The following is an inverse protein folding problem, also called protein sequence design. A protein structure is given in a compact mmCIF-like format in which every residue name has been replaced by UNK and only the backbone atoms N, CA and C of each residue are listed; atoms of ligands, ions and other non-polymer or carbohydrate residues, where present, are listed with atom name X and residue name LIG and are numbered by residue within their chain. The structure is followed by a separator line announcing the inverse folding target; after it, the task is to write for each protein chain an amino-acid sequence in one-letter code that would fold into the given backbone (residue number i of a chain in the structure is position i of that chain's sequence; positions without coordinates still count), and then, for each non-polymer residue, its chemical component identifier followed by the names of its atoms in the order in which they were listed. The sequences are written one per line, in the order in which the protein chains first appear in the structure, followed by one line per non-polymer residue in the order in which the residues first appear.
data_IF_774226606878
#
_entry.id   IF_774226606878
#
_cell.length_a   1.000
_cell.length_b   1.000
_cell.length_c   1.000
_cell.angle_alpha   90.00
_cell.angle_beta   90.00
_cell.angle_gamma   90.00
#
_symmetry.space_group_name_H-M   'P 1'
#
loop_
_entity.id
_entity.type
_entity.pdbx_description
1 polymer ?
#
# COMPACT_ATOMS: atom_id res chain seq x y z
N UNK A 1 7.03 6.59 4.96
CA UNK A 1 6.82 5.20 4.37
C UNK A 1 8.39 5.27 3.86
N UNK A 2 9.11 4.08 3.92
CA UNK A 2 10.99 4.27 3.00
C UNK A 2 10.60 3.27 2.35
N UNK A 3 10.69 3.10 0.84
CA UNK A 3 10.72 2.42 -0.29
C UNK A 3 10.04 1.77 -0.94
N UNK A 4 8.55 2.14 -0.11
CA UNK A 4 7.40 1.68 -1.15
C UNK A 4 5.91 2.02 -0.72
N UNK A 5 5.15 2.45 -1.65
CA UNK A 5 3.66 2.66 -0.99
C UNK A 5 3.58 4.25 -0.65
N UNK A 6 4.13 5.07 -0.77
CA UNK A 6 4.66 6.56 -0.41
C UNK A 6 3.79 6.97 -1.65
N UNK A 7 3.88 7.49 -2.80
CA UNK A 7 2.81 7.69 -4.19
C UNK A 7 1.49 7.31 -3.37
N UNK A 8 1.31 6.49 -3.57
CA UNK A 8 0.10 5.87 -2.81
C UNK A 8 -0.71 6.62 -1.52
N UNK A 9 -0.17 6.55 -0.61
CA UNK A 9 -0.47 7.97 0.36
C UNK A 9 -0.50 9.17 -0.18
N UNK A 10 0.46 9.24 -0.79
CA UNK A 10 0.68 10.88 -1.07
C UNK A 10 -0.87 11.22 -2.12
N UNK A 11 -1.46 10.35 -2.53
CA UNK A 11 -2.43 10.27 -3.66
C UNK A 11 -3.41 9.77 -2.93
N UNK A 12 -3.89 9.11 -2.16
CA UNK A 12 -4.78 8.89 -0.72
C UNK A 12 -5.22 10.29 -0.36
N UNK A 13 -4.26 11.21 0.44
CA UNK A 13 -4.35 12.10 1.02
C UNK A 13 -4.96 13.47 0.48
N UNK A 14 -4.43 13.57 -1.19
CA UNK A 14 -4.72 14.22 -2.22
C UNK A 14 -6.26 14.33 -2.46
N UNK A 15 -6.79 12.69 -2.51
CA UNK A 15 -8.39 12.83 -2.82
C UNK A 15 -9.02 13.00 -1.48
N UNK A 16 -8.50 12.45 -0.34
CA UNK A 16 -9.06 13.27 1.21
C UNK A 16 -9.43 14.60 1.46
N UNK A 17 -8.28 15.55 0.57
CA UNK A 17 -8.46 17.16 1.27
C UNK A 17 -9.32 17.58 -0.23
N UNK A 18 -10.10 16.75 -1.32
CA UNK A 18 -10.39 17.26 -2.04
C UNK A 18 -9.95 17.91 -3.05
N UNK A 19 -8.97 17.65 -3.33
CA UNK A 19 -7.84 17.52 -4.51
C UNK A 19 -7.78 16.37 -5.61
N UNK A 20 -7.76 16.28 -6.74
CA UNK A 20 -7.38 15.41 -8.01
C UNK A 20 -6.13 15.07 -8.21
N UNK A 21 -5.73 13.70 -8.58
CA UNK A 21 -4.20 13.28 -8.86
C UNK A 21 -4.90 12.82 -10.33
N UNK A 22 -3.78 13.44 -11.22
CA UNK A 22 -3.57 13.53 -13.09
C UNK A 22 -2.46 12.35 -13.27
N UNK A 23 -2.86 11.55 -14.08
CA UNK A 23 -1.97 10.75 -14.87
C UNK A 23 -1.42 11.53 -15.92
N UNK A 24 -0.72 12.05 -16.33
CA UNK A 24 0.12 13.19 -17.44
C UNK A 24 0.92 11.76 -18.50
N UNK A 25 0.34 11.72 -19.10
CA UNK A 25 0.69 10.83 -20.06
C UNK A 25 2.20 10.91 -20.89
N UNK A 26 2.70 12.30 -21.03
CA UNK A 26 3.22 13.01 -21.53
C UNK A 26 4.71 13.66 -20.77
N UNK A 27 4.58 12.93 -19.81
CA UNK A 27 5.73 13.02 -18.51
C UNK A 27 6.19 11.57 -18.10
N UNK A 28 7.40 11.44 -18.43
CA UNK A 28 8.03 10.88 -18.05
C UNK A 28 9.65 10.77 -17.13
N UNK A 29 9.43 10.23 -16.13
CA UNK A 29 10.80 10.18 -15.39
C UNK A 29 11.69 8.82 -15.13
N UNK A 30 12.82 9.36 -15.53
CA UNK A 30 14.09 8.18 -15.14
C UNK A 30 14.04 7.89 -14.10
N UNK A 31 13.89 6.49 -14.09
CA UNK A 31 13.80 6.27 -12.89
C UNK A 31 15.40 5.06 -12.47
N UNK A 32 16.27 5.09 -11.71
CA UNK A 32 17.38 4.24 -11.37
C UNK A 32 16.76 2.74 -11.72
N UNK A 33 17.41 1.86 -12.20
CA UNK A 33 17.41 0.47 -12.85
C UNK A 33 17.30 -0.19 -10.98
N UNK A 34 16.88 -0.81 -10.70
CA UNK A 34 16.58 -1.33 -9.12
C UNK A 34 17.56 -2.82 -8.92
N UNK A 35 18.26 -2.86 -8.01
CA UNK A 35 19.57 -4.07 -7.94
C UNK A 35 18.52 -5.46 -7.80
N UNK A 36 18.49 -6.21 -8.40
CA UNK A 36 17.48 -7.40 -8.29
C UNK A 36 18.27 -7.92 -7.27
N UNK A 37 19.26 -7.92 -6.16
CA UNK A 37 19.69 -8.52 -5.47
C UNK A 37 19.44 -7.99 -4.38
N UNK A 38 18.34 -6.94 -3.94
CA UNK A 38 17.53 -6.49 -2.91
C UNK A 38 15.90 -7.42 -2.92
N UNK A 39 15.97 -8.36 -3.10
CA UNK A 39 14.55 -9.11 -3.52
C UNK A 39 13.99 -8.84 -1.75
N UNK A 40 15.03 -9.80 -0.49
CA UNK A 40 14.33 -10.37 0.88
C UNK A 40 13.40 -8.97 0.71
N UNK A 41 14.53 -7.80 1.37
CA UNK A 41 14.20 -6.89 1.91
C UNK A 41 12.90 -5.65 0.76
N UNK A 42 13.08 -6.14 -0.19
CA UNK A 42 11.53 -5.56 -0.74
C UNK A 42 10.25 -6.34 -0.68
N UNK A 43 10.24 -7.48 -0.87
CA UNK A 43 9.11 -8.25 -0.01
C UNK A 43 8.64 -7.47 1.42
N UNK A 44 9.82 -7.90 1.82
CA UNK A 44 9.51 -7.54 3.75
C UNK A 44 8.81 -6.09 3.80
N UNK A 45 9.41 -4.84 2.98
CA UNK A 45 9.17 -3.85 3.31
C UNK A 45 8.15 -3.51 2.31
N UNK A 46 7.84 -4.02 1.50
CA UNK A 46 6.37 -4.21 0.71
C UNK A 46 5.32 -4.17 1.44
N UNK A 47 5.16 -5.65 1.76
CA UNK A 47 4.43 -6.10 3.42
C UNK A 47 4.48 -5.25 4.43
N UNK A 48 5.15 -4.57 5.23
CA UNK A 48 5.23 -4.05 6.17
C UNK A 48 4.74 -2.89 5.72
N UNK A 49 4.69 -1.96 4.61
CA UNK A 49 4.33 -0.74 4.46
C UNK A 49 2.69 -0.72 3.94
N UNK A 50 2.25 -2.21 3.27
CA UNK A 50 1.07 -2.32 3.05
C UNK A 50 -0.22 -2.13 4.19
N UNK A 51 0.47 -2.73 5.10
CA UNK A 51 -0.44 -2.34 6.59
C UNK A 51 -0.20 -1.08 7.04
N UNK A 52 1.06 -1.11 7.12
CA UNK A 52 0.94 0.89 7.53
C UNK A 52 0.37 1.69 6.89
N UNK A 53 0.12 1.58 6.15
CA UNK A 53 -0.80 2.26 4.93
C UNK A 53 -1.97 2.24 5.06
N UNK A 54 -2.17 0.99 5.28
CA UNK A 54 -4.14 0.72 5.75
C UNK A 54 -4.39 0.86 6.94
N UNK A 55 -3.49 1.26 8.34
CA UNK A 55 -3.72 1.73 9.42
C UNK A 55 -3.85 2.76 9.52
N UNK A 56 -2.91 3.29 8.50
CA UNK A 56 -3.00 5.22 9.08
C UNK A 56 -4.25 6.06 7.96
N UNK A 57 -4.43 5.59 6.97
CA UNK A 57 -5.03 6.22 6.18
C UNK A 57 -6.42 5.68 5.89
N UNK A 58 -6.79 4.44 6.12
CA UNK A 58 -8.12 3.38 6.09
C UNK A 58 -8.73 3.59 7.57
N UNK A 59 -10.16 3.84 7.12
CA UNK A 59 -11.31 3.31 7.84
C UNK A 59 -11.36 1.86 8.60
N UNK A 60 -11.13 1.53 10.05
CA UNK A 60 -10.90 0.73 10.73
C UNK A 60 -11.52 -0.70 10.34
N UNK A 61 -12.82 -0.83 9.79
CA UNK A 61 -13.82 -1.30 8.75
C UNK A 61 -12.55 -1.91 7.48
N UNK A 62 -11.98 -1.26 7.15
CA UNK A 62 -11.11 -1.29 5.76
C UNK A 62 -10.18 -2.00 5.60
N UNK A 63 -9.53 -1.80 6.82
CA UNK A 63 -8.14 -2.54 7.39
C UNK A 63 -7.91 -3.73 7.31
N UNK A 64 -9.14 -5.01 7.91
CA UNK A 64 -8.91 -6.27 7.60
C UNK A 64 -8.82 -6.56 6.37
N UNK A 65 -10.08 -5.50 5.62
CA UNK A 65 -10.11 -5.63 4.32
C UNK A 65 -8.97 -5.91 2.79
N UNK A 66 -8.90 -4.81 3.11
CA UNK A 66 -7.30 -4.24 2.38
C UNK A 66 -6.03 -5.29 3.03
N UNK A 67 -5.95 -5.47 3.87
CA UNK A 67 -4.85 -6.27 4.52
C UNK A 67 -4.90 -7.95 3.77
N UNK A 68 -6.28 -8.55 3.64
CA UNK A 68 -6.85 -9.62 3.72
C UNK A 68 -6.42 -9.86 2.11
N UNK A 69 -7.14 -8.84 1.34
CA UNK A 69 -6.97 -9.18 -0.26
C UNK A 69 -5.75 -9.35 -0.57
N UNK A 70 -4.86 -8.49 0.02
CA UNK A 70 -3.46 -8.69 -0.32
C UNK A 70 -3.08 -9.90 0.19
N UNK A 71 -3.38 -10.23 1.35
CA UNK A 71 -2.74 -11.67 2.34
C UNK A 71 -3.11 -12.40 0.45
N UNK A 72 -4.83 -12.83 0.56
CA UNK A 72 -4.82 -13.57 -0.49
C UNK A 72 -3.89 -13.37 -1.72
N UNK A 73 -4.00 -12.34 -2.51
CA UNK A 73 -3.41 -12.47 -3.75
C UNK A 73 -1.88 -12.55 -3.91
N UNK A 74 -1.15 -12.36 -2.14
CA UNK A 74 0.38 -13.11 -2.20
C UNK A 74 0.10 -14.10 -2.16
N UNK A 75 -0.61 -15.28 -1.48
CA UNK A 75 -0.70 -16.19 -1.52
C UNK A 75 -0.93 -16.96 -2.69
N UNK A 76 -1.47 -16.34 -3.66
CA UNK A 76 -2.72 -16.67 -5.64
C UNK A 76 -1.22 -16.76 -6.15
N UNK A 77 0.07 -15.63 -6.48
CA UNK A 77 0.32 -15.36 -7.11
C UNK A 77 2.25 -15.37 -6.69
N UNK A 78 2.20 -15.82 -5.45
CA UNK A 78 3.57 -15.35 -5.16
C UNK A 78 4.52 -17.11 -4.94
N UNK A 79 5.36 -18.00 -5.45
CA UNK A 79 5.38 -19.53 -5.10
C UNK A 79 6.70 -19.72 -4.76
N UNK A 80 7.34 -18.16 -4.56
CA UNK A 80 8.92 -18.52 -3.79
C UNK A 80 8.64 -18.77 -2.60
N UNK A 81 9.32 -19.91 -1.91
CA UNK A 81 8.86 -19.99 -0.25
C UNK A 81 9.89 -19.02 0.27
N UNK A 82 11.26 -18.23 0.01
CA UNK A 82 12.00 -17.59 0.60
C UNK A 82 11.08 -16.30 0.53
N UNK A 83 10.79 -15.53 -0.94
CA UNK A 83 9.78 -14.32 -0.67
C UNK A 83 8.80 -14.55 -0.30
N UNK A 84 7.73 -15.56 0.12
CA UNK A 84 6.89 -15.85 1.21
C UNK A 84 7.10 -15.37 2.57
N UNK A 85 8.11 -16.22 2.75
CA UNK A 85 8.68 -15.70 4.04
C UNK A 85 9.17 -14.76 4.44
N UNK A 86 9.62 -13.46 3.81
CA UNK A 86 10.42 -12.27 4.18
C UNK A 86 9.33 -11.70 3.75
N UNK A 87 7.82 -11.94 3.26
CA UNK A 87 6.66 -11.50 2.74
C UNK A 87 5.83 -11.33 4.06
N UNK A 88 5.97 -12.42 5.02
CA UNK A 88 5.18 -12.78 6.41
C UNK A 88 6.23 -12.11 7.50
N UNK A 89 7.24 -11.94 7.56
CA UNK A 89 8.08 -10.89 8.49
C UNK A 89 7.62 -9.73 8.12
N UNK A 90 7.47 -8.99 7.15
CA UNK A 90 6.92 -7.57 6.75
C UNK A 90 6.01 -7.68 7.14
N UNK A 91 4.65 -8.34 6.99
CA UNK A 91 3.17 -8.02 7.32
C UNK A 91 3.12 -8.93 8.70
N UNK A 92 3.73 -9.52 9.59
CA UNK A 92 4.00 -9.51 11.31
C UNK A 92 4.58 -8.09 11.81
N UNK A 93 5.83 -7.43 11.26
CA UNK A 93 6.31 -6.15 11.56
C UNK A 93 5.47 -5.41 11.40
N UNK A 94 4.48 -5.23 10.49
CA UNK A 94 3.54 -3.82 10.16
C UNK A 94 2.20 -3.96 10.69
N UNK A 95 1.96 -5.18 11.57
CA UNK A 95 0.85 -5.02 12.58
C UNK A 95 1.70 -5.07 14.35
N UNK A 96 2.46 -5.29 14.25
CA UNK A 96 3.22 -5.08 15.70
C UNK A 96 3.87 -3.44 16.03
N UNK A 97 4.60 -3.12 14.89
CA UNK A 97 5.10 -2.01 15.02
C UNK A 97 4.12 -0.73 14.64
N UNK A 98 4.22 0.29 15.44
CA UNK A 98 3.35 1.19 15.43
C UNK A 98 3.65 2.06 14.10
N UNK A 99 3.23 2.68 13.16
CA UNK A 99 2.94 3.54 12.12
C UNK A 99 3.21 4.89 11.94
N UNK A 100 2.67 5.09 13.67
CA UNK A 100 2.34 6.50 13.79
C UNK A 100 1.26 7.45 12.93
N UNK A 101 1.38 8.77 13.25
CA UNK A 101 0.21 9.48 12.56
C UNK A 101 -1.39 9.10 11.69
N UNK A 102 -1.83 8.29 12.41
CA UNK A 102 -3.16 7.73 12.23
C UNK A 102 -4.16 9.21 11.60
N UNK A 103 -4.26 9.22 10.49
CA UNK A 103 -5.56 9.99 9.72
C UNK A 103 -6.00 9.39 8.73
N UNK A 104 -7.37 8.48 9.15
CA UNK A 104 -8.44 7.61 8.16
C UNK A 104 -9.14 8.73 7.30
N UNK A 105 -8.72 8.87 5.95
CA UNK A 105 -9.64 9.07 4.66
C UNK A 105 -11.00 8.89 5.43
N UNK A 106 -11.66 10.04 5.17
CA UNK A 106 -13.76 10.23 4.94
C UNK A 106 -14.01 9.15 4.25
N UNK A 107 -15.48 8.68 4.82
CA UNK A 107 -16.29 7.77 4.14
C UNK A 107 -16.43 8.39 2.85
N UNK A 108 -16.65 9.59 2.38
CA UNK A 108 -16.59 10.74 1.00
C UNK A 108 -16.20 10.55 -0.03
N UNK A 109 -14.52 10.16 0.38
CA UNK A 109 -12.96 10.01 0.13
C UNK A 109 -13.36 8.20 -0.60
N UNK A 110 -13.65 7.73 0.12
CA UNK A 110 -13.50 6.50 0.07
C UNK A 110 -14.67 6.15 -1.33
N UNK A 111 -15.68 6.74 -1.11
CA UNK A 111 -17.01 6.72 -2.35
C UNK A 111 -16.78 6.91 -2.98
N UNK A 112 -15.94 8.31 -3.30
CA UNK A 112 -15.35 8.97 -4.42
C UNK A 112 -14.68 8.04 -5.24
N UNK A 113 -13.47 7.59 -4.72
CA UNK A 113 -12.45 6.40 -5.29
C UNK A 113 -12.91 5.36 -5.73
N UNK A 114 -13.90 5.01 -5.00
CA UNK A 114 -15.18 3.45 -5.48
C UNK A 114 -15.67 4.12 -7.00
N UNK A 115 -16.20 4.78 -7.18
CA UNK A 115 -17.33 5.32 -8.08
C UNK A 115 -15.90 5.78 -9.21
N UNK A 116 -15.18 6.03 -8.89
CA UNK A 116 -13.75 6.13 -10.09
C UNK A 116 -13.31 5.22 -10.49
N UNK A 117 -13.58 3.73 -10.00
CA UNK A 117 -12.82 2.29 -10.15
C UNK A 117 -11.57 2.37 -9.39
N UNK A 118 -11.64 2.66 -8.35
CA UNK A 118 -10.20 2.82 -7.46
C UNK A 118 -10.19 2.43 -6.47
N UNK A 119 -11.25 1.53 -5.50
CA UNK A 119 -11.85 1.37 -4.49
C UNK A 119 -10.20 1.24 -3.53
N UNK A 120 -10.48 1.87 -2.41
CA UNK A 120 -9.18 1.90 -1.40
C UNK A 120 -9.03 0.58 -0.40
N UNK A 121 -9.13 -0.29 -0.96
CA UNK A 121 -9.08 -1.79 -1.01
C UNK A 121 -8.78 -2.97 -1.47
N UNK A 122 -7.89 -2.39 -2.73
CA UNK A 122 -7.47 -4.14 -3.89
C UNK A 122 -6.29 -2.90 -4.29
#
# INVERSE_FOLDING_TARGET
FFYAHEGIEVVWRTWDEGFVAWYARDLSVNHPVIDPARHDAYYRLNARNRVWLARRNLPLVLEPIYVGSWIALTLLRMRNRAALRSWFAGLWEGMTVNPGGRRPMRWRTVWAMTRAGRPPVI
#
